data_IF_943052569249
#
_entry.id   IF_943052569249
#
_cell.length_a   1.000
_cell.length_b   1.000
_cell.length_c   1.000
_cell.angle_alpha   90.00
_cell.angle_beta   90.00
_cell.angle_gamma   90.00
#
_symmetry.space_group_name_H-M   'P 1'
#
loop_
_entity.id
_entity.type
_entity.pdbx_description
1 polymer ?
#
# COMPACT_ATOMS: atom_id res chain seq x y z
N UNK A 1 -18.21 12.26 10.86
CA UNK A 1 -17.64 12.59 9.42
C UNK A 1 -16.67 11.83 8.41
N UNK A 2 -16.88 11.62 7.38
CA UNK A 2 -15.79 11.03 6.75
C UNK A 2 -14.94 11.52 6.42
N UNK A 3 -14.04 10.99 7.28
CA UNK A 3 -12.30 11.33 7.46
C UNK A 3 -11.45 10.89 6.45
N UNK A 4 -10.42 11.61 5.88
CA UNK A 4 -9.64 10.89 4.84
C UNK A 4 -8.26 9.88 5.52
N UNK A 5 -8.05 8.77 5.19
CA UNK A 5 -7.15 8.00 6.13
C UNK A 5 -5.77 8.74 5.83
N UNK A 6 -4.63 8.35 7.29
CA UNK A 6 -3.45 9.41 6.89
C UNK A 6 -2.49 8.75 5.80
N UNK A 7 -1.84 9.97 5.35
CA UNK A 7 -0.92 9.14 4.48
C UNK A 7 -0.08 7.89 4.42
N UNK A 8 0.19 7.27 5.84
CA UNK A 8 0.43 6.01 6.18
C UNK A 8 -0.47 5.01 5.88
N UNK A 9 -1.21 4.79 6.14
CA UNK A 9 -2.78 3.82 6.33
C UNK A 9 -2.53 3.86 4.23
N UNK A 10 -2.57 5.26 3.67
CA UNK A 10 -2.45 5.51 2.19
C UNK A 10 -1.47 4.85 1.66
N UNK A 11 -0.35 4.38 1.86
CA UNK A 11 0.74 3.70 1.46
C UNK A 11 0.87 2.34 1.90
N UNK A 12 0.40 2.36 2.73
CA UNK A 12 0.46 0.58 3.11
C UNK A 12 -0.89 -0.09 2.19
N UNK A 13 -1.99 0.70 2.01
CA UNK A 13 -2.85 0.06 0.84
C UNK A 13 -1.82 0.22 -0.59
N UNK A 14 -1.45 1.11 -0.51
CA UNK A 14 -1.15 1.09 -2.22
C UNK A 14 0.50 -0.02 -2.37
N UNK A 15 0.82 -0.23 -1.63
CA UNK A 15 1.79 -1.47 -1.06
C UNK A 15 1.33 -2.55 -1.67
N UNK A 16 -0.04 -2.93 -0.80
CA UNK A 16 -0.52 -4.08 -0.46
C UNK A 16 -1.27 -4.41 -1.77
N UNK A 17 -1.79 -3.10 -2.57
CA UNK A 17 -2.05 -3.32 -4.07
C UNK A 17 -1.65 -3.82 -5.68
N UNK A 18 -0.22 -3.07 -5.15
CA UNK A 18 0.65 -3.14 -5.87
C UNK A 18 0.98 -4.74 -5.77
N UNK A 19 1.26 -5.31 -4.55
CA UNK A 19 1.68 -6.58 -4.37
C UNK A 19 1.25 -7.61 -4.81
N UNK A 20 -0.52 -7.54 -4.29
CA UNK A 20 -1.44 -8.29 -4.52
C UNK A 20 -1.72 -8.33 -6.41
N UNK A 21 -1.59 -7.20 -7.33
CA UNK A 21 -1.53 -7.09 -8.69
C UNK A 21 -0.24 -7.71 -9.50
N UNK A 22 0.59 -7.08 -9.10
CA UNK A 22 1.92 -7.36 -10.15
C UNK A 22 2.21 -8.51 -9.35
N UNK A 23 2.48 -8.65 -8.09
CA UNK A 23 3.82 -9.44 -7.40
C UNK A 23 4.90 -8.67 -6.57
N UNK A 24 5.96 -9.08 -6.31
CA UNK A 24 6.93 -8.44 -6.14
C UNK A 24 7.57 -7.06 -7.25
N UNK A 25 7.99 -6.38 -6.44
CA UNK A 25 8.26 -5.07 -6.67
C UNK A 25 9.33 -5.32 -8.14
N UNK A 26 9.20 -4.67 -9.05
CA UNK A 26 9.68 -4.81 -10.35
C UNK A 26 10.68 -3.27 -11.11
N UNK A 27 10.32 -2.40 -10.26
CA UNK A 27 10.61 -1.22 -10.96
C UNK A 27 11.87 -0.73 -10.12
N UNK A 28 13.01 0.44 -10.70
CA UNK A 28 13.70 0.99 -10.13
C UNK A 28 13.23 1.92 -8.99
N UNK A 29 14.15 2.14 -8.26
CA UNK A 29 14.02 3.22 -6.83
C UNK A 29 13.83 5.00 -7.90
N UNK A 30 12.84 5.44 -7.56
CA UNK A 30 12.63 6.51 -7.97
C UNK A 30 13.98 7.52 -7.35
N UNK A 31 14.05 8.30 -8.24
CA UNK A 31 15.34 9.66 -7.75
C UNK A 31 14.95 10.16 -7.15
N UNK A 32 15.81 10.70 -5.86
CA UNK A 32 15.72 11.55 -4.73
C UNK A 32 15.03 13.19 -4.62
N UNK A 33 14.43 12.93 -5.89
CA UNK A 33 13.50 14.49 -6.37
C UNK A 33 12.11 14.31 -6.22
N UNK A 34 11.59 12.87 -6.68
CA UNK A 34 10.53 12.71 -6.54
C UNK A 34 9.88 11.93 -5.03
N UNK A 35 9.78 12.23 -3.78
CA UNK A 35 9.51 12.17 -2.74
C UNK A 35 8.29 11.28 -2.63
N UNK A 36 7.31 11.04 -3.73
CA UNK A 36 5.89 11.04 -3.46
C UNK A 36 6.71 9.55 -4.48
N UNK A 37 6.75 9.45 -5.64
CA UNK A 37 7.13 8.24 -6.14
C UNK A 37 8.28 7.23 -5.08
N UNK A 38 8.97 7.81 -4.79
CA UNK A 38 9.98 7.34 -3.41
C UNK A 38 8.80 6.21 -2.16
N UNK A 39 7.94 7.31 -1.90
CA UNK A 39 7.39 6.65 -0.73
C UNK A 39 6.21 5.26 -1.18
N UNK A 40 5.63 5.91 -2.41
CA UNK A 40 5.13 4.79 -2.80
C UNK A 40 6.05 3.13 -3.21
N UNK A 41 7.16 3.59 -3.92
CA UNK A 41 8.16 2.78 -4.35
C UNK A 41 8.26 2.06 -2.92
N UNK A 42 8.54 2.68 -2.24
CA UNK A 42 8.98 1.97 -0.44
C UNK A 42 7.93 1.57 0.29
N UNK A 43 6.77 1.93 0.27
CA UNK A 43 5.63 0.77 0.54
C UNK A 43 4.89 -0.44 -0.69
N UNK A 44 5.50 -0.29 -1.73
CA UNK A 44 5.61 -1.66 -2.59
C UNK A 44 6.64 -2.54 -2.13
N UNK A 45 7.52 -2.36 -1.83
CA UNK A 45 9.44 -2.66 -1.94
C UNK A 45 9.27 -3.56 -0.04
N UNK A 46 8.43 -2.47 0.81
CA UNK A 46 8.19 -3.33 1.78
C UNK A 46 7.14 -4.79 1.86
N UNK A 47 6.25 -4.84 0.81
CA UNK A 47 5.02 -6.30 0.83
C UNK A 47 6.66 -7.21 0.39
N UNK A 48 7.83 -6.95 -0.35
CA UNK A 48 8.25 -7.89 -1.27
C UNK A 48 8.45 -8.91 -0.32
N UNK A 49 8.26 -10.23 -1.23
CA UNK A 49 8.03 -11.78 -0.74
C UNK A 49 6.52 -11.92 -0.38
N UNK A 50 5.54 -11.67 -0.29
CA UNK A 50 4.38 -11.67 0.39
C UNK A 50 3.79 -12.34 -1.05
N UNK A 51 3.19 -13.86 -0.64
CA UNK A 51 2.04 -14.27 -2.06
C UNK A 51 1.17 -12.84 -2.45
N UNK A 52 0.41 -13.06 -3.49
CA UNK A 52 -0.87 -11.98 -4.53
C UNK A 52 -1.82 -12.42 -3.62
N UNK A 53 -1.93 -13.50 -3.25
CA UNK A 53 -2.88 -14.10 -2.24
C UNK A 53 -2.76 -13.41 -0.55
N UNK A 54 -2.05 -13.62 -0.25
CA UNK A 54 -1.99 -13.23 1.36
C UNK A 54 -1.68 -11.26 0.93
N UNK A 55 -0.98 -10.59 0.21
CA UNK A 55 -1.29 -9.41 -0.12
C UNK A 55 -2.80 -8.87 -0.42
N UNK A 56 -3.60 -9.89 -0.71
CA UNK A 56 -4.75 -9.24 -1.12
C UNK A 56 -5.78 -9.85 0.25
N UNK A 57 -5.36 -10.49 1.06
CA UNK A 57 -6.13 -10.78 2.17
C UNK A 57 -5.56 -9.39 3.09
N UNK A 58 -4.46 -9.05 3.72
CA UNK A 58 -4.18 -8.27 3.82
C UNK A 58 -4.82 -6.87 3.26
N UNK A 59 -4.79 -6.59 2.20
CA UNK A 59 -5.22 -5.28 1.66
C UNK A 59 -6.73 -5.58 2.20
N UNK A 60 -7.62 -6.43 1.90
CA UNK A 60 -8.97 -6.71 2.61
C UNK A 60 -9.11 -6.21 4.07
N UNK A 61 -8.35 -6.73 4.53
CA UNK A 61 -7.92 -6.74 6.45
C UNK A 61 -8.23 -5.40 6.70
N UNK A 62 -7.38 -4.70 6.12
CA UNK A 62 -6.67 -3.40 6.16
C UNK A 62 -7.71 -2.43 5.80
N UNK A 63 -8.64 -2.57 4.66
CA UNK A 63 -9.28 -1.54 3.76
C UNK A 63 -10.67 -1.92 5.14
N UNK A 64 -11.21 -2.63 5.58
CA UNK A 64 -12.35 -2.75 6.50
C UNK A 64 -11.38 -2.32 7.95
N UNK A 65 -10.76 -2.16 8.71
CA UNK A 65 -9.69 -1.61 9.33
C UNK A 65 -10.16 0.07 9.27
N UNK A 66 -9.70 0.44 7.98
CA UNK A 66 -9.94 1.85 7.64
C UNK A 66 -11.24 2.23 7.73
N UNK A 67 -12.53 1.70 6.95
CA UNK A 67 -13.58 1.72 6.89
C UNK A 67 -14.33 2.00 8.35
N UNK A 68 -14.18 0.85 9.00
CA UNK A 68 -14.68 0.84 10.43
C UNK A 68 -14.00 2.44 11.11
N UNK A 69 -12.73 2.72 10.99
CA UNK A 69 -11.93 3.68 11.53
C UNK A 69 -12.51 5.20 11.32
N UNK A 70 -12.92 5.22 9.79
CA UNK A 70 -13.46 6.45 9.31
C UNK A 70 -14.82 6.45 9.11
N UNK A 71 -15.54 5.43 9.65
CA UNK A 71 -17.09 5.46 9.44
C UNK A 71 -17.40 5.95 8.25
N UNK A 72 -16.57 4.92 6.97
CA UNK A 72 -16.62 4.98 5.31
C UNK A 72 -18.05 4.42 5.36
#
# INVERSE_FOLDING_TARGET
>A
MKTRPSDGELKELYGLYKQSVVGDINIECPGILDLKGKAKWEAWNLQKGLSKEDAMSAYIAKAKELIEKYGI
#
